data_IF_894416337958
#
_entry.id   IF_894416337958
#
_cell.length_a   1.000
_cell.length_b   1.000
_cell.length_c   1.000
_cell.angle_alpha   90.00
_cell.angle_beta   90.00
_cell.angle_gamma   90.00
#
_symmetry.space_group_name_H-M   'P 1'
#
loop_
_entity.id
_entity.type
_entity.pdbx_description
1 polymer ?
#
# COMPACT_ATOMS: atom_id res chain seq x y z
N UNK A 1 -3.45 7.30 -7.88
CA UNK A 1 -2.65 6.58 -8.40
C UNK A 1 -3.56 5.24 -8.53
N UNK A 2 -2.84 4.12 -8.52
CA UNK A 2 -3.57 3.65 -9.40
C UNK A 2 -2.91 1.82 -8.89
N UNK A 3 -3.72 0.61 -8.09
CA UNK A 3 -3.16 -0.43 -8.10
C UNK A 3 -4.58 -1.71 -8.33
N UNK A 4 -3.60 -2.72 -8.56
CA UNK A 4 -3.98 -3.56 -9.05
C UNK A 4 -3.80 -4.96 -8.94
N UNK A 5 -4.48 -5.89 -7.55
CA UNK A 5 -3.89 -6.81 -7.20
C UNK A 5 -4.40 -8.03 -8.07
N UNK A 6 -3.65 -9.42 -7.83
CA UNK A 6 -3.08 -9.99 -8.69
C UNK A 6 -3.61 -11.53 -8.09
N UNK A 7 -3.45 -11.42 -7.10
CA UNK A 7 -3.51 -12.66 -5.59
C UNK A 7 -2.16 -12.96 -4.81
N UNK A 8 -2.15 -13.55 -3.34
CA UNK A 8 -1.51 -13.21 -2.37
C UNK A 8 -1.02 -12.07 -1.91
N UNK A 9 0.18 -11.69 -2.06
CA UNK A 9 0.71 -10.21 -1.70
C UNK A 9 1.41 -9.76 -3.29
N UNK A 10 0.51 -9.82 -4.68
CA UNK A 10 1.05 -9.93 -6.03
C UNK A 10 0.19 -8.66 -6.19
N UNK A 11 0.73 -7.53 -6.65
CA UNK A 11 0.31 -6.37 -6.39
C UNK A 11 1.28 -5.86 -7.63
N UNK A 12 0.49 -4.43 -8.67
CA UNK A 12 1.03 -3.56 -9.76
C UNK A 12 0.46 -2.30 -9.06
N UNK A 13 1.18 -1.54 -8.71
CA UNK A 13 1.03 0.26 -8.23
C UNK A 13 1.61 0.75 -9.11
N UNK A 14 0.56 1.76 -9.56
CA UNK A 14 0.96 2.74 -10.40
C UNK A 14 1.35 4.24 -9.06
N UNK A 15 2.03 5.42 -9.04
CA UNK A 15 2.44 6.41 -8.01
C UNK A 15 3.37 6.78 -8.59
N UNK A 16 2.90 8.37 -8.35
CA UNK A 16 4.31 9.54 -8.65
C UNK A 16 5.06 9.21 -9.75
N UNK A 17 3.90 8.73 -11.00
CA UNK A 17 4.18 8.57 -12.16
C UNK A 17 5.12 7.26 -12.48
N UNK A 18 5.44 6.13 -11.93
CA UNK A 18 5.88 5.28 -11.54
C UNK A 18 5.53 4.02 -11.28
N UNK A 19 5.93 2.26 -11.92
CA UNK A 19 5.10 1.68 -11.79
C UNK A 19 6.21 0.87 -10.65
N UNK A 20 5.50 0.08 -9.49
CA UNK A 20 5.95 -0.61 -9.07
C UNK A 20 5.39 -2.01 -8.89
N UNK A 21 6.24 -3.33 -8.76
CA UNK A 21 5.42 -4.82 -8.78
C UNK A 21 5.90 -5.39 -7.59
N UNK A 22 5.18 -5.93 -6.65
CA UNK A 22 5.64 -6.33 -5.31
C UNK A 22 5.20 -8.20 -5.18
N UNK A 23 5.95 -9.14 -5.08
CA UNK A 23 6.11 -10.37 -5.10
C UNK A 23 5.24 -11.23 -6.49
N UNK A 24 5.90 -10.74 -7.53
CA UNK A 24 5.50 -11.47 -8.80
C UNK A 24 5.05 -12.82 -8.89
N UNK A 25 6.10 -13.15 -8.05
CA UNK A 25 6.69 -14.91 -8.09
C UNK A 25 5.50 -15.45 -7.13
N UNK A 26 4.32 -14.66 -6.58
CA UNK A 26 3.30 -15.12 -5.97
C UNK A 26 2.31 -14.65 -6.39
N UNK A 27 2.70 -14.88 -7.69
CA UNK A 27 0.90 -14.56 -8.48
C UNK A 27 0.43 -15.58 -8.74
N UNK A 28 -1.13 -16.06 -8.76
CA UNK A 28 -1.56 -17.41 -8.77
C UNK A 28 -1.42 -18.07 -10.40
N UNK A 29 -1.30 -19.19 -10.82
CA UNK A 29 -1.21 -20.06 -11.74
C UNK A 29 -2.18 -19.12 -12.82
N UNK A 30 -2.16 -18.59 -14.17
CA UNK A 30 -2.69 -18.35 -15.34
C UNK A 30 -1.84 -16.61 -15.78
N UNK A 31 -1.37 -16.27 -14.63
CA UNK A 31 -0.43 -14.69 -14.28
C UNK A 31 0.60 -15.12 -15.52
N UNK A 32 1.35 -14.48 -15.79
CA UNK A 32 2.64 -14.39 -16.47
C UNK A 32 3.21 -13.46 -15.43
N UNK A 33 4.55 -14.02 -14.81
CA UNK A 33 5.32 -13.09 -13.83
C UNK A 33 6.29 -12.08 -14.45
N UNK A 34 6.42 -12.03 -15.64
CA UNK A 34 7.71 -11.28 -16.48
C UNK A 34 6.57 -10.52 -17.15
N UNK A 35 5.16 -10.86 -17.62
CA UNK A 35 4.37 -9.49 -17.85
C UNK A 35 4.03 -8.95 -16.96
N UNK A 36 3.44 -9.64 -16.02
CA UNK A 36 3.57 -8.73 -14.71
C UNK A 36 4.49 -7.37 -14.14
N UNK A 37 5.80 -8.39 -14.13
CA UNK A 37 6.72 -7.69 -13.86
C UNK A 37 7.47 -6.17 -15.09
N UNK A 38 6.86 -6.07 -16.54
CA UNK A 38 6.99 -5.90 -17.61
C UNK A 38 6.80 -4.18 -17.10
N UNK A 39 8.04 -4.00 -17.63
CA UNK A 39 7.51 -1.40 -17.38
C UNK A 39 7.66 -1.53 -15.61
N UNK A 40 7.98 -2.70 -14.52
CA UNK A 40 8.09 -1.80 -13.67
C UNK A 40 9.60 -1.13 -13.75
N UNK A 41 9.79 0.03 -12.90
CA UNK A 41 11.01 0.83 -12.34
C UNK A 41 11.69 -0.24 -11.60
N UNK A 42 10.59 -0.85 -10.69
CA UNK A 42 11.48 -1.73 -9.66
C UNK A 42 10.23 -2.80 -9.35
N UNK A 43 10.59 -3.91 -9.23
CA UNK A 43 10.09 -5.27 -8.73
C UNK A 43 10.74 -5.38 -6.56
N UNK A 44 9.85 -5.17 -6.10
CA UNK A 44 10.05 -5.11 -4.38
C UNK A 44 9.56 -6.89 -4.10
N UNK A 45 9.55 -6.62 -2.77
CA UNK A 45 9.58 -8.02 -1.87
C UNK A 45 8.72 -7.49 -0.56
N UNK A 46 7.41 -7.99 -0.22
CA UNK A 46 6.72 -7.54 0.67
C UNK A 46 7.31 -7.41 2.27
N UNK A 47 7.79 -9.00 2.05
CA UNK A 47 8.73 -9.53 3.21
C UNK A 47 10.22 -9.64 2.42
N UNK A 48 11.18 -9.11 3.10
CA UNK A 48 13.15 -9.30 3.15
C UNK A 48 13.29 -8.36 2.61
N UNK A 49 15.04 -8.43 2.15
CA UNK A 49 15.56 -7.53 2.06
C UNK A 49 15.70 -7.04 0.40
N UNK A 50 14.81 -6.16 0.10
CA UNK A 50 15.27 -5.67 -1.17
C UNK A 50 15.60 -4.22 -1.60
N UNK A 51 16.27 -3.57 -0.54
CA UNK A 51 17.08 -2.80 -0.14
C UNK A 51 15.80 -1.16 0.18
N UNK A 52 15.12 -1.29 0.45
CA UNK A 52 14.11 -0.94 1.26
C UNK A 52 14.42 -0.01 2.70
N UNK A 53 14.54 0.69 3.06
CA UNK A 53 15.36 1.16 4.28
C UNK A 53 14.19 0.99 5.00
N UNK A 54 14.69 0.85 6.38
CA UNK A 54 14.12 0.62 7.75
C UNK A 54 13.87 1.84 8.52
N UNK A 55 12.29 1.66 8.46
CA UNK A 55 12.18 2.93 9.55
C UNK A 55 11.19 2.66 11.12
N UNK A 56 11.04 3.38 11.58
CA UNK A 56 10.22 3.22 12.89
C UNK A 56 8.81 4.11 12.13
N UNK A 57 7.92 3.58 11.47
CA UNK A 57 6.63 4.19 11.26
C UNK A 57 6.11 5.18 12.11
N UNK A 58 6.19 5.17 13.43
CA UNK A 58 5.49 6.17 14.49
C UNK A 58 5.60 7.36 14.36
N UNK A 59 7.67 7.72 14.04
CA UNK A 59 8.26 8.74 14.13
C UNK A 59 8.18 9.23 12.27
N UNK A 60 7.79 9.14 11.15
CA UNK A 60 8.05 9.19 10.03
C UNK A 60 6.86 10.03 9.30
N UNK A 61 7.49 10.61 8.38
CA UNK A 61 6.63 12.00 7.88
C UNK A 61 6.93 11.70 6.15
N UNK A 62 5.55 11.99 5.60
CA UNK A 62 5.98 12.12 3.58
C UNK A 62 6.82 13.24 3.13
N UNK A 63 7.19 12.87 2.55
CA UNK A 63 8.27 14.24 2.09
C UNK A 63 7.10 15.34 1.70
N UNK A 64 7.94 16.74 1.75
CA UNK A 64 6.95 18.10 1.24
C UNK A 64 7.24 18.14 -0.11
N UNK A 65 5.96 18.75 -0.67
CA UNK A 65 6.00 18.91 -1.94
C UNK A 65 7.08 20.29 -1.87
N UNK A 66 7.67 20.41 -2.84
CA UNK A 66 8.76 21.41 -3.09
C UNK A 66 7.29 22.71 -3.12
N UNK A 67 8.48 23.43 -2.94
CA UNK A 67 7.59 25.58 -3.32
C UNK A 67 7.56 25.73 -4.56
N UNK A 68 6.31 26.35 -5.07
CA UNK A 68 6.59 26.91 -6.32
C UNK A 68 7.79 27.85 -6.87
N UNK A 69 8.51 27.96 -6.05
CA UNK A 69 9.66 28.74 -6.03
C UNK A 69 10.85 27.79 -6.93
N UNK A 70 10.58 26.39 -6.28
CA UNK A 70 12.32 25.35 -6.84
C UNK A 70 11.20 25.13 -8.06
N UNK A 71 10.30 25.59 -8.94
CA UNK A 71 9.50 24.77 -10.24
C UNK A 71 10.65 24.51 -11.09
N UNK A 72 11.84 24.50 -10.85
CA UNK A 72 13.27 23.96 -12.15
C UNK A 72 14.10 22.86 -11.39
N UNK A 73 13.52 22.40 -9.92
CA UNK A 73 14.03 21.12 -9.62
C UNK A 73 13.10 19.87 -9.85
N UNK A 74 13.47 19.09 -10.82
CA UNK A 74 12.26 17.79 -11.33
C UNK A 74 11.35 17.32 -9.62
N UNK A 75 10.43 16.72 -9.37
CA UNK A 75 9.88 16.29 -8.46
C UNK A 75 10.45 15.31 -7.74
N UNK A 76 10.55 15.11 -6.55
CA UNK A 76 11.30 14.39 -5.48
C UNK A 76 11.06 12.57 -5.60
N UNK A 77 12.10 12.01 -5.63
CA UNK A 77 11.80 10.82 -6.25
C UNK A 77 10.83 9.93 -5.03
N UNK A 78 9.97 8.82 -5.93
CA UNK A 78 9.05 7.78 -5.18
C UNK A 78 10.50 6.78 -3.98
N UNK A 79 9.74 7.30 -3.31
CA UNK A 79 10.74 6.53 -1.82
C UNK A 79 9.77 5.40 -1.30
N UNK A 80 10.85 4.09 -1.14
CA UNK A 80 10.22 2.55 -0.75
C UNK A 80 10.83 2.77 1.06
N UNK A 81 10.17 2.34 2.12
CA UNK A 81 10.38 1.90 3.02
C UNK A 81 10.12 0.75 3.77
N UNK A 82 10.24 0.39 4.52
CA UNK A 82 9.82 -1.44 5.57
C UNK A 82 9.69 -0.29 7.08
N UNK A 83 8.80 -0.97 7.07
CA UNK A 83 7.45 -0.76 8.51
C UNK A 83 7.08 -1.82 9.35
N UNK A 84 7.79 -2.81 8.94
CA UNK A 84 7.33 -4.03 9.18
C UNK A 84 8.46 -5.44 8.74
N UNK A 85 8.01 -6.96 9.37
CA UNK A 85 8.36 -7.86 8.69
C UNK A 85 8.14 -8.29 7.30
N UNK A 86 6.67 -7.87 7.23
CA UNK A 86 6.20 -8.00 5.90
C UNK A 86 5.08 -6.48 5.22
N UNK A 87 5.38 -5.44 5.64
CA UNK A 87 4.98 -4.01 5.01
C UNK A 87 6.39 -3.21 4.41
N UNK A 88 5.16 -2.37 3.58
CA UNK A 88 6.11 -1.37 2.66
C UNK A 88 5.19 -0.08 2.75
N UNK A 89 5.82 1.10 3.28
CA UNK A 89 5.46 2.59 2.86
C UNK A 89 6.05 3.02 1.55
N UNK A 90 5.34 3.33 0.94
CA UNK A 90 5.90 4.03 -0.14
C UNK A 90 5.25 5.87 -0.26
N UNK A 91 6.21 6.57 -1.15
CA UNK A 91 5.95 7.82 -0.49
C UNK A 91 6.37 8.54 -1.91
N UNK A 92 5.25 9.45 -2.28
CA UNK A 92 5.28 9.89 -3.69
C UNK A 92 4.89 11.37 -3.67
N UNK A 93 5.57 12.11 -3.71
CA UNK A 93 5.05 13.46 -3.71
C UNK A 93 4.05 14.06 -4.05
N UNK A 94 3.12 14.83 -3.44
CA UNK A 94 1.36 14.88 -4.11
C UNK A 94 0.18 13.77 -4.46
N UNK A 95 0.76 12.58 -3.63
CA UNK A 95 0.06 10.99 -3.79
C UNK A 95 -0.05 11.05 -1.98
N UNK A 96 -1.05 10.25 -1.55
CA UNK A 96 -1.50 10.18 -0.72
C UNK A 96 -0.40 8.87 -0.07
N UNK A 97 0.11 8.68 0.96
CA UNK A 97 0.94 7.32 1.29
C UNK A 97 0.17 6.27 1.47
N UNK A 98 1.29 5.63 0.37
CA UNK A 98 0.69 4.54 0.38
C UNK A 98 1.45 3.13 1.37
N UNK A 99 0.47 2.63 2.08
CA UNK A 99 0.91 0.88 2.93
C UNK A 99 0.67 -0.02 2.29
N UNK A 100 1.14 -1.05 2.50
CA UNK A 100 1.05 -2.20 2.35
C UNK A 100 1.29 -3.59 3.55
N UNK A 101 0.70 -4.08 3.44
CA UNK A 101 0.51 -4.66 4.59
C UNK A 101 0.12 -6.46 4.23
N UNK A 102 0.80 -7.59 5.04
CA UNK A 102 0.49 -9.16 4.97
C UNK A 102 0.47 -9.41 6.37
N UNK A 103 0.77 -8.43 7.59
CA UNK A 103 0.67 -9.06 9.00
C UNK A 103 -0.11 -8.11 9.70
N UNK A 104 -1.03 -7.97 10.81
CA UNK A 104 -1.57 -7.49 11.63
C UNK A 104 -0.53 -6.98 13.00
N UNK A 105 0.73 -7.02 12.83
CA UNK A 105 1.18 -6.14 13.84
C UNK A 105 1.73 -4.92 13.42
N UNK A 106 1.31 -4.01 13.20
CA UNK A 106 2.20 -2.53 12.46
C UNK A 106 1.26 -1.90 14.03
N UNK A 107 2.37 -0.58 13.05
CA UNK A 107 2.59 0.61 14.12
C UNK A 107 2.51 1.96 12.93
N UNK A 108 1.49 2.75 13.63
CA UNK A 108 1.00 3.68 13.22
C UNK A 108 1.79 5.21 13.59
N UNK A 109 1.84 5.92 12.89
CA UNK A 109 2.21 7.01 12.83
C UNK A 109 1.54 8.54 12.27
N UNK A 110 1.48 9.81 12.59
CA UNK A 110 0.75 10.54 11.80
C UNK A 110 0.19 10.57 10.50
N UNK A 111 1.32 10.06 9.82
CA UNK A 111 1.08 9.72 8.19
C UNK A 111 0.45 8.86 7.88
N UNK A 112 -0.17 7.83 8.58
CA UNK A 112 -1.62 7.01 8.40
C UNK A 112 -2.75 8.18 8.16
N UNK A 113 -3.27 9.10 8.91
CA UNK A 113 -3.69 10.21 8.26
C UNK A 113 -4.18 10.53 6.53
N UNK A 114 -5.23 9.96 5.98
CA UNK A 114 -5.50 10.54 4.66
C UNK A 114 -4.80 8.85 4.03
N UNK A 115 -3.75 8.08 4.42
CA UNK A 115 -3.24 7.24 4.04
C UNK A 115 -3.98 6.45 2.70
N UNK A 116 -3.43 5.32 2.10
CA UNK A 116 -4.16 4.48 1.18
C UNK A 116 -3.41 3.11 1.94
N UNK A 117 -4.26 2.39 2.25
CA UNK A 117 -3.40 1.27 2.57
C UNK A 117 -4.50 -0.36 2.31
N UNK A 118 -3.09 -1.56 1.68
CA UNK A 118 -3.58 -2.42 1.22
C UNK A 118 -3.60 -3.19 2.53
N UNK A 119 -4.57 -4.40 2.57
CA UNK A 119 -4.35 -5.18 3.66
C UNK A 119 -4.31 -6.87 3.00
N UNK A 120 -3.05 -7.25 2.47
CA UNK A 120 -3.72 -8.65 2.31
C UNK A 120 -3.23 -9.84 3.17
N UNK A 121 -4.71 -9.96 3.59
CA UNK A 121 -5.14 -10.80 4.38
C UNK A 121 -5.25 -10.47 5.92
N UNK A 122 -4.64 -9.23 5.79
CA UNK A 122 -4.59 -8.62 7.60
C UNK A 122 -5.34 -7.47 7.79
N UNK A 123 -6.97 -8.78 8.30
CA UNK A 123 -7.76 -7.88 8.62
C UNK A 123 -7.71 -6.87 10.09
N UNK A 124 -7.18 -7.72 10.51
CA UNK A 124 -7.23 -6.80 12.17
C UNK A 124 -6.49 -5.51 12.21
N UNK A 125 -5.29 -5.72 11.47
CA UNK A 125 -4.38 -3.99 10.91
C UNK A 125 -5.64 -2.94 11.25
N UNK A 126 -6.59 -3.27 10.29
CA UNK A 126 -7.64 -2.33 9.54
C UNK A 126 -8.43 -2.17 11.02
N UNK A 127 -8.65 -2.54 12.20
CA UNK A 127 -9.29 -1.80 13.22
C UNK A 127 -8.56 -1.05 14.26
N UNK A 128 -6.60 -1.43 14.25
CA UNK A 128 -6.01 -0.65 14.81
C UNK A 128 -5.50 0.57 13.96
N UNK A 129 -5.42 0.42 12.81
CA UNK A 129 -5.67 1.59 11.59
C UNK A 129 -6.64 2.49 12.27
N UNK A 130 -7.69 2.23 12.30
CA UNK A 130 -8.53 3.07 12.78
C UNK A 130 -9.20 3.49 13.87
N UNK A 131 -8.15 2.80 15.15
CA UNK A 131 -8.12 3.84 16.36
C UNK A 131 -6.81 4.81 16.06
N UNK A 132 -6.14 4.26 15.54
CA UNK A 132 -4.69 5.35 15.31
C UNK A 132 -5.04 6.92 14.25
N UNK A 133 -5.90 6.86 13.34
CA UNK A 133 -5.83 7.46 12.16
C UNK A 133 -7.07 7.21 11.41
N UNK A 134 -7.27 8.20 10.74
CA UNK A 134 -8.13 8.72 9.29
C UNK A 134 -7.46 8.15 7.88
N UNK A 135 -7.60 6.80 7.57
CA UNK A 135 -7.08 6.99 6.20
C UNK A 135 -8.40 7.18 5.08
N UNK A 136 -7.39 7.31 4.11
CA UNK A 136 -8.60 7.82 3.21
C UNK A 136 -9.33 6.63 2.53
N UNK A 137 -7.86 5.42 2.05
CA UNK A 137 -8.71 4.38 1.57
C UNK A 137 -8.09 2.81 2.68
N UNK A 138 -8.83 2.39 2.59
CA UNK A 138 -8.41 0.80 3.16
C UNK A 138 -9.08 -0.22 1.67
N UNK A 139 -7.95 -1.10 1.14
CA UNK A 139 -8.47 -1.83 0.09
C UNK A 139 -7.91 -3.48 0.84
N UNK A 140 -8.86 -3.88 1.07
CA UNK A 140 -8.61 -5.51 1.29
C UNK A 140 -8.54 -6.58 0.42
N UNK A 141 -7.29 -7.03 0.05
CA UNK A 141 -6.78 -8.07 -0.84
C UNK A 141 -6.49 -9.11 -0.21
N UNK A 142 -7.32 -10.14 -0.15
CA UNK A 142 -7.92 -11.58 0.31
C UNK A 142 -8.76 -12.48 -0.13
N UNK A 143 -9.28 -13.72 0.74
CA UNK A 143 -10.17 -14.45 -0.18
C UNK A 143 -11.08 -13.90 0.83
N UNK A 144 -12.42 -14.15 0.21
CA UNK A 144 -14.07 -13.64 0.76
C UNK A 144 -14.19 -13.55 2.31
N UNK A 145 -13.85 -14.90 2.81
CA UNK A 145 -13.88 -14.93 4.16
C UNK A 145 -13.01 -13.83 4.97
N UNK A 146 -11.69 -13.62 4.80
CA UNK A 146 -11.20 -12.95 5.35
C UNK A 146 -11.56 -11.45 4.87
N UNK A 147 -12.35 -11.25 3.85
CA UNK A 147 -12.66 -10.10 3.43
C UNK A 147 -14.13 -9.67 3.90
N UNK A 148 -14.75 -10.74 4.20
CA UNK A 148 -16.23 -10.42 4.95
C UNK A 148 -16.07 -10.54 6.49
N UNK A 149 -15.16 -11.03 7.28
CA UNK A 149 -14.51 -11.19 8.43
C UNK A 149 -14.44 -9.44 8.98
N UNK A 150 -13.09 -9.07 8.04
CA UNK A 150 -12.52 -7.69 8.12
C UNK A 150 -13.57 -6.45 7.68
N UNK A 151 -14.52 -6.77 6.64
CA UNK A 151 -15.80 -5.95 6.74
C UNK A 151 -16.86 -5.77 8.16
N UNK A 152 -16.96 -7.06 8.22
CA UNK A 152 -17.96 -6.87 9.64
C UNK A 152 -17.29 -6.50 10.81
N UNK A 153 -15.87 -6.40 11.27
CA UNK A 153 -14.82 -5.90 12.39
C UNK A 153 -15.07 -4.33 12.54
N UNK A 154 -14.80 -3.83 10.99
CA UNK A 154 -14.59 -1.89 10.53
C UNK A 154 -15.69 -1.53 10.29
N UNK A 155 -17.02 -2.10 9.57
CA UNK A 155 -17.34 -1.23 8.78
C UNK A 155 -18.22 -0.01 9.68
N UNK A 156 -18.75 0.16 11.47
CA UNK A 156 -19.28 0.92 11.58
C UNK A 156 -18.50 1.75 12.43
N UNK A 157 -16.88 2.20 12.14
CA UNK A 157 -15.77 2.57 11.98
C UNK A 157 -14.74 3.21 11.17
N UNK A 158 -15.84 3.20 10.19
CA UNK A 158 -14.96 3.33 9.03
C UNK A 158 -14.90 5.01 8.84
N UNK A 159 -15.42 6.01 9.55
CA UNK A 159 -15.38 7.47 9.99
C UNK A 159 -15.05 7.99 8.55
N UNK A 160 -15.92 8.18 7.34
CA UNK A 160 -15.18 8.56 6.15
C UNK A 160 -14.02 8.05 5.65
N UNK A 161 -13.21 7.01 5.86
CA UNK A 161 -12.46 6.20 5.30
C UNK A 161 -13.24 5.09 4.07
N UNK A 162 -12.73 5.53 2.87
CA UNK A 162 -12.96 4.30 1.57
C UNK A 162 -12.74 3.10 2.44
N UNK A 163 -13.40 1.99 2.40
CA UNK A 163 -13.21 0.60 1.86
C UNK A 163 -13.69 -0.16 0.94
N UNK A 164 -12.56 -0.68 0.26
CA UNK A 164 -12.74 -1.55 -1.18
C UNK A 164 -12.12 -3.02 -0.89
N UNK A 165 -12.78 -3.95 -1.05
CA UNK A 165 -12.49 -5.36 -1.60
C UNK A 165 -12.08 -6.01 -3.11
N UNK A 166 -10.89 -6.03 -2.78
CA UNK A 166 -10.06 -5.92 -4.45
C UNK A 166 -10.64 -7.00 -5.24
N UNK A 167 -10.96 -6.69 -5.96
CA UNK A 167 -11.05 -8.19 -7.32
C UNK A 167 -9.54 -8.76 -7.81
N UNK A 168 -9.21 -9.68 -8.31
CA UNK A 168 -7.90 -10.10 -8.81
C UNK A 168 -8.04 -9.59 -10.37
N UNK A 169 -6.72 -9.01 -10.99
CA UNK A 169 -7.18 -8.47 -11.85
C UNK A 169 -7.51 -7.25 -12.36
N UNK A 170 -8.35 -6.70 -11.43
CA UNK A 170 -9.08 -5.75 -11.45
C UNK A 170 -8.34 -4.48 -11.15
N UNK A 171 -8.49 -3.32 -11.56
CA UNK A 171 -7.55 -1.75 -10.93
C UNK A 171 -8.56 -0.93 -10.37
N UNK A 172 -7.90 -0.73 -9.34
CA UNK A 172 -8.98 0.59 -8.16
C UNK A 172 -7.92 1.67 -8.36
N UNK A 173 -8.53 2.47 -8.73
CA UNK A 173 -7.58 4.18 -9.18
C UNK A 173 -8.37 4.89 -7.69
N UNK A 174 -7.64 5.85 -7.35
CA UNK A 174 -7.42 6.38 -5.85
C UNK A 174 -7.47 7.87 -5.83
#
# INVERSE_FOLDING_TARGET
MKLTWFGDTAIRIYIGGQIFVVDPQLAPGGVDQAELAAGAEKVLRLAGGDGAETIDPRNWRPQKAPRMIDEGEGLPPVRLYRIGLSALLIDAVGEAPLMLAGHDDLEFGRWADGAVVVLFGAGQAAAKLLDAARPKLIALAGGEEAVDATVGAIRDRLDGAGLVAMEPGLAVEV
#
